data_IF_204539765434
#
_entry.id   IF_204539765434
#
_cell.length_a   1.000
_cell.length_b   1.000
_cell.length_c   1.000
_cell.angle_alpha   90.00
_cell.angle_beta   90.00
_cell.angle_gamma   90.00
#
_symmetry.space_group_name_H-M   'P 1'
#
loop_
_entity.id
_entity.type
_entity.pdbx_description
1 polymer ?
#
# COMPACT_ATOMS: atom_id res chain seq x y z
N UNK A 1 18.37 13.76 53.33
CA UNK A 1 18.02 13.37 52.23
C UNK A 1 18.77 11.64 52.15
N UNK A 2 17.92 10.72 52.37
CA UNK A 2 18.07 9.87 51.46
C UNK A 2 16.75 9.20 50.52
N UNK A 3 16.97 9.29 49.16
CA UNK A 3 15.29 9.23 48.54
C UNK A 3 15.81 7.52 48.60
N UNK A 4 14.74 6.97 49.32
CA UNK A 4 14.72 5.52 49.15
C UNK A 4 14.25 4.91 48.43
N UNK A 5 15.02 4.64 47.01
CA UNK A 5 14.69 3.74 45.46
C UNK A 5 13.44 2.61 45.68
N UNK A 6 11.99 2.95 45.61
CA UNK A 6 11.05 2.58 45.15
C UNK A 6 11.84 1.32 44.11
N UNK A 7 12.03 0.45 44.48
CA UNK A 7 12.09 -1.00 43.65
C UNK A 7 10.52 -0.93 42.88
N UNK A 8 10.59 -0.75 41.99
CA UNK A 8 9.40 -0.70 40.73
C UNK A 8 9.31 -2.25 40.69
N UNK A 9 8.81 -3.10 41.40
CA UNK A 9 8.42 -4.34 41.37
C UNK A 9 7.60 -5.21 39.81
N UNK A 10 8.01 -4.89 38.58
CA UNK A 10 7.41 -4.97 37.67
C UNK A 10 6.63 -6.57 37.61
N UNK A 11 5.40 -6.26 37.55
CA UNK A 11 4.25 -7.82 37.75
C UNK A 11 4.05 -8.64 36.64
N UNK A 12 5.49 -8.96 35.83
CA UNK A 12 5.29 -9.72 34.63
C UNK A 12 5.89 -10.97 35.23
N UNK A 13 5.33 -11.74 35.83
CA UNK A 13 6.06 -12.96 36.42
C UNK A 13 4.62 -14.16 36.16
N UNK A 14 4.74 -14.38 34.85
CA UNK A 14 4.18 -15.66 34.58
C UNK A 14 4.37 -15.92 32.72
N UNK A 15 4.48 -17.73 32.87
CA UNK A 15 4.51 -18.08 31.05
C UNK A 15 3.54 -17.31 30.71
N UNK A 16 3.75 -16.88 29.33
CA UNK A 16 1.97 -16.76 28.78
C UNK A 16 1.36 -18.06 28.52
N UNK A 17 0.07 -17.76 28.81
CA UNK A 17 -0.61 -18.98 28.51
C UNK A 17 0.01 -19.42 27.20
N UNK A 18 0.29 -21.70 26.73
CA UNK A 18 0.54 -21.90 25.41
C UNK A 18 -0.54 -21.51 24.33
N UNK A 19 -1.69 -21.06 24.39
CA UNK A 19 -2.40 -20.66 23.46
C UNK A 19 -2.60 -19.42 22.93
N UNK A 20 -1.97 -18.51 23.78
CA UNK A 20 -1.28 -17.38 23.26
C UNK A 20 -0.15 -17.44 22.43
N UNK A 21 0.72 -17.92 23.12
CA UNK A 21 2.12 -18.35 22.15
C UNK A 21 2.16 -18.93 20.88
N UNK A 22 0.48 -19.76 20.52
CA UNK A 22 0.34 -20.60 19.16
C UNK A 22 -0.36 -19.31 18.84
N UNK A 23 -1.51 -18.72 19.21
CA UNK A 23 -2.32 -17.42 18.49
C UNK A 23 -1.62 -16.38 17.81
N UNK A 24 -0.72 -15.65 18.56
CA UNK A 24 0.05 -15.04 18.40
C UNK A 24 0.85 -14.78 16.82
N UNK A 25 1.49 -15.92 16.49
CA UNK A 25 2.08 -15.97 15.33
C UNK A 25 1.21 -16.60 13.76
N UNK A 26 0.26 -17.16 14.39
CA UNK A 26 -0.84 -17.53 13.41
C UNK A 26 -1.78 -16.56 12.96
N UNK A 27 -2.10 -15.47 13.84
CA UNK A 27 -2.68 -13.65 13.66
C UNK A 27 -1.72 -12.94 13.03
N UNK A 28 -0.37 -13.20 13.03
CA UNK A 28 0.65 -12.06 12.64
C UNK A 28 0.65 -13.10 10.95
N UNK A 29 0.13 -14.41 10.84
CA UNK A 29 0.93 -14.88 9.75
C UNK A 29 -0.35 -14.90 8.66
N UNK A 30 -1.78 -14.71 9.14
CA UNK A 30 -3.01 -14.34 8.65
C UNK A 30 -3.29 -12.57 7.73
N UNK A 31 -2.34 -12.01 8.96
CA UNK A 31 -2.60 -10.39 8.57
C UNK A 31 -1.32 -10.45 7.66
N UNK A 32 -0.28 -10.95 7.42
CA UNK A 32 0.77 -11.10 6.35
C UNK A 32 0.32 -11.69 5.08
N UNK A 33 -0.61 -12.70 5.24
CA UNK A 33 -1.05 -12.61 3.97
C UNK A 33 -2.14 -11.78 3.32
N UNK A 34 -2.71 -11.03 4.06
CA UNK A 34 -4.03 -10.37 3.69
C UNK A 34 -3.37 -8.69 3.57
N UNK A 35 -2.08 -8.72 3.83
CA UNK A 35 -1.40 -7.44 3.63
C UNK A 35 -0.98 -6.83 2.23
N UNK A 36 -1.05 -8.31 1.38
CA UNK A 36 -0.64 -7.94 0.03
C UNK A 36 -1.88 -7.40 -0.96
N UNK A 37 -2.89 -7.17 -0.54
CA UNK A 37 -3.84 -7.26 -1.09
C UNK A 37 -4.31 -6.01 -1.83
N UNK A 38 -3.66 -4.74 -1.94
CA UNK A 38 -3.81 -3.53 -2.02
C UNK A 38 -2.61 -2.88 -2.99
N UNK A 39 -3.39 -2.48 -3.87
CA UNK A 39 -1.73 -1.82 -4.39
C UNK A 39 -2.35 -0.82 -5.29
N UNK A 40 -0.81 0.04 -5.53
CA UNK A 40 -1.65 1.31 -6.24
C UNK A 40 -0.33 1.61 -7.54
N UNK A 41 -0.37 1.46 -8.72
CA UNK A 41 -0.02 2.62 -10.06
C UNK A 41 -0.07 3.38 -10.28
N UNK A 42 1.41 3.84 -10.78
CA UNK A 42 1.57 5.56 -11.07
C UNK A 42 1.10 5.48 -11.71
N UNK A 43 0.47 7.04 -12.72
CA UNK A 43 0.74 7.56 -13.61
C UNK A 43 1.20 7.17 -14.85
N UNK A 44 2.38 6.62 -14.76
CA UNK A 44 3.72 6.38 -15.37
C UNK A 44 3.75 5.31 -15.86
N UNK A 45 3.22 4.31 -14.84
CA UNK A 45 3.04 2.80 -15.32
C UNK A 45 1.84 2.21 -15.48
N UNK A 46 1.76 1.16 -16.18
CA UNK A 46 1.09 0.10 -16.08
C UNK A 46 1.35 -1.26 -15.15
N UNK A 47 0.36 -1.81 -14.68
CA UNK A 47 0.22 -2.89 -13.78
C UNK A 47 -0.36 -4.12 -14.95
N UNK A 48 0.59 -5.04 -14.93
CA UNK A 48 0.53 -6.19 -15.56
C UNK A 48 0.58 -7.42 -14.38
N UNK A 49 -0.63 -8.07 -14.21
CA UNK A 49 -1.15 -8.57 -13.40
C UNK A 49 -1.01 -10.05 -13.81
N UNK A 50 -0.32 -11.18 -13.51
CA UNK A 50 -0.12 -12.22 -13.93
C UNK A 50 -0.31 -13.79 -12.54
N UNK A 51 -1.32 -14.35 -13.32
CA UNK A 51 -2.43 -15.31 -12.03
C UNK A 51 -1.60 -16.48 -12.22
N UNK A 52 -1.71 -17.46 -11.38
CA UNK A 52 -0.90 -18.61 -11.31
C UNK A 52 0.29 -18.77 -12.97
N UNK A 53 1.24 -17.75 -13.04
CA UNK A 53 1.80 -17.59 -14.50
C UNK A 53 1.37 -17.71 -15.46
N UNK A 54 0.11 -17.18 -15.69
CA UNK A 54 -0.46 -17.00 -16.92
C UNK A 54 -0.84 -15.33 -17.10
N UNK A 55 -0.46 -14.77 -18.04
CA UNK A 55 -1.10 -13.43 -18.29
C UNK A 55 -2.67 -12.89 -17.75
N UNK A 56 -3.42 -12.18 -16.59
CA UNK A 56 -4.67 -12.16 -16.89
C UNK A 56 -5.07 -10.95 -17.13
N UNK A 57 -4.95 -9.33 -16.80
CA UNK A 57 -4.87 -8.56 -17.37
C UNK A 57 -3.78 -7.54 -16.88
N UNK A 58 -4.35 -6.22 -17.70
CA UNK A 58 -3.49 -4.81 -17.32
C UNK A 58 -3.97 -3.77 -16.22
N UNK A 59 -3.50 -3.48 -15.34
CA UNK A 59 -4.15 -2.09 -15.02
C UNK A 59 -3.35 -0.78 -14.88
N UNK A 60 -4.45 0.06 -15.37
CA UNK A 60 -4.33 1.40 -15.58
C UNK A 60 -3.50 2.56 -14.44
N UNK A 61 -2.94 3.51 -14.12
CA UNK A 61 -2.78 4.48 -13.14
C UNK A 61 -3.95 4.29 -11.86
N UNK A 62 -3.55 4.06 -10.78
CA UNK A 62 -4.62 4.40 -9.72
C UNK A 62 -4.73 2.97 -8.60
N UNK A 63 -5.67 3.13 -7.86
CA UNK A 63 -5.68 2.37 -6.88
C UNK A 63 -6.41 0.97 -6.83
N UNK A 64 -5.76 -0.35 -6.99
CA UNK A 64 -6.20 -1.41 -7.67
C UNK A 64 -5.94 -2.65 -6.00
N UNK A 65 -7.00 -3.44 -6.34
CA UNK A 65 -6.98 -5.10 -5.21
C UNK A 65 -6.66 -6.27 -6.36
N UNK A 66 -5.74 -6.96 -6.24
CA UNK A 66 -5.08 -8.32 -5.99
C UNK A 66 -5.26 -9.30 -5.36
N UNK A 67 -5.03 -10.74 -5.17
CA UNK A 67 -4.85 -11.20 -4.59
C UNK A 67 -3.59 -11.48 -4.30
N UNK A 68 -3.32 -11.96 -2.93
CA UNK A 68 -2.12 -12.03 -2.30
C UNK A 68 -1.13 -13.03 -3.18
N UNK A 69 0.45 -12.80 -3.04
CA UNK A 69 0.84 -14.35 -3.46
C UNK A 69 0.57 -15.51 -2.71
N UNK A 70 0.77 -16.58 -3.91
CA UNK A 70 1.48 -16.82 -4.79
C UNK A 70 0.10 -16.81 -5.68
N UNK A 71 -0.91 -16.37 -5.79
CA UNK A 71 -2.08 -16.78 -6.88
C UNK A 71 -1.43 -15.37 -7.90
N UNK A 72 -1.84 -14.31 -7.55
CA UNK A 72 -1.73 -13.15 -8.16
C UNK A 72 -0.31 -12.33 -8.32
N UNK A 73 0.46 -12.48 -9.23
CA UNK A 73 1.93 -11.30 -9.48
C UNK A 73 1.79 -10.20 -9.96
N UNK A 74 1.80 -9.02 -9.50
CA UNK A 74 2.11 -7.56 -10.31
C UNK A 74 3.11 -7.85 -10.85
N UNK A 75 3.65 -7.25 -11.75
CA UNK A 75 4.76 -6.45 -12.72
C UNK A 75 4.24 -5.29 -13.30
N UNK A 76 5.40 -3.89 -12.64
CA UNK A 76 5.34 -2.97 -12.93
C UNK A 76 5.77 -2.19 -14.26
N UNK A 77 4.95 -2.12 -15.64
CA UNK A 77 6.11 -1.72 -16.67
C UNK A 77 5.88 -0.30 -16.83
N UNK A 78 7.48 0.83 -16.79
CA UNK A 78 6.99 2.33 -17.45
C UNK A 78 6.93 2.20 -18.28
N UNK A 79 5.72 2.96 -18.83
CA UNK A 79 4.94 3.61 -19.84
C UNK A 79 5.64 5.29 -20.15
N UNK A 80 5.81 5.69 -21.32
CA UNK A 80 6.43 7.14 -21.91
C UNK A 80 5.47 8.22 -21.23
N UNK A 81 5.93 9.13 -21.05
CA UNK A 81 5.56 10.00 -20.40
C UNK A 81 4.62 10.74 -21.43
N UNK A 82 3.72 11.79 -21.20
CA UNK A 82 3.00 12.59 -22.10
C UNK A 82 3.23 14.50 -21.53
N UNK A 83 3.94 14.68 -22.38
CA UNK A 83 3.92 16.49 -21.68
C UNK A 83 3.34 17.15 -21.86
N UNK A 84 2.30 17.35 -21.41
CA UNK A 84 1.37 18.53 -21.33
C UNK A 84 1.84 19.90 -20.64
N UNK A 85 2.10 20.65 -22.13
CA UNK A 85 2.22 22.31 -21.52
C UNK A 85 0.80 22.74 -21.79
N UNK A 86 0.45 23.71 -20.50
CA UNK A 86 -1.06 24.12 -20.55
C UNK A 86 -1.05 25.46 -20.96
N UNK A 87 -1.13 25.95 -22.13
CA UNK A 87 -1.34 27.22 -22.62
C UNK A 87 -2.75 28.26 -22.03
N UNK A 88 -2.19 29.08 -21.18
CA UNK A 88 -3.65 29.78 -20.73
C UNK A 88 -3.70 31.07 -21.60
N UNK A 89 -4.97 31.17 -22.05
CA UNK A 89 -5.13 32.87 -23.16
C UNK A 89 -6.12 33.63 -22.01
N UNK A 90 -5.25 34.72 -21.93
CA UNK A 90 -6.10 36.15 -21.32
C UNK A 90 -6.38 37.07 -22.67
N UNK A 91 -7.72 37.39 -22.55
CA UNK A 91 -8.06 38.46 -22.86
C UNK A 91 -8.27 39.80 -22.54
N UNK A 92 -7.29 40.46 -23.33
CA UNK A 92 -7.22 41.67 -22.40
C UNK A 92 -8.70 42.77 -22.71
N UNK A 93 -8.97 42.60 -23.50
CA UNK A 93 -9.99 43.52 -24.20
C UNK A 93 -11.40 42.87 -25.08
N UNK A 94 -12.73 43.24 -24.35
CA UNK A 94 -13.67 42.54 -24.85
C UNK A 94 -13.67 43.62 -26.38
N UNK A 95 -14.20 43.14 -27.24
CA UNK A 95 -14.43 43.16 -28.80
C UNK A 95 -15.81 43.95 -28.58
N UNK A 96 -16.11 44.85 -28.57
CA UNK A 96 -17.14 45.51 -28.57
C UNK A 96 -17.30 45.94 -30.19
N UNK A 97 -18.36 44.84 -30.54
CA UNK A 97 -19.36 45.04 -31.86
C UNK A 97 -20.44 45.89 -32.06
N UNK A 98 -20.08 46.94 -32.62
CA UNK A 98 -20.52 48.71 -33.02
C UNK A 98 -21.86 48.04 -34.21
#
# INVERSE_FOLDING_TARGET
MPEEFRTIELPFKGRPPTKILILIPLVILALLLISDFVYTIEPEEIGVVVRFGKFDRTTDPGLHVKMPFPIEQLAKVPIQRQLKQEYGFRTREAGVRT
#
